data_IF_891583050699
#
_entry.id   IF_891583050699
#
_cell.length_a   1.000
_cell.length_b   1.000
_cell.length_c   1.000
_cell.angle_alpha   90.00
_cell.angle_beta   90.00
_cell.angle_gamma   90.00
#
_symmetry.space_group_name_H-M   'P 1'
#
loop_
_entity.id
_entity.type
_entity.pdbx_description
1 polymer ?
#
# COMPACT_ATOMS: atom_id res chain seq x y z
N UNK A 1 18.94 -0.25 -46.42
CA UNK A 1 17.35 -0.27 -46.83
C UNK A 1 17.45 -1.75 -45.26
N UNK A 2 16.92 -1.01 -44.15
CA UNK A 2 16.95 -1.93 -42.86
C UNK A 2 15.29 -2.94 -43.21
N UNK A 3 15.36 -3.72 -42.83
CA UNK A 3 14.14 -4.78 -42.89
C UNK A 3 14.04 -5.09 -41.35
N UNK A 4 13.25 -4.53 -40.40
CA UNK A 4 13.47 -5.36 -39.13
C UNK A 4 12.66 -6.72 -39.33
N UNK A 5 13.61 -7.19 -38.76
CA UNK A 5 13.21 -9.01 -37.91
C UNK A 5 11.56 -9.33 -37.54
N UNK A 6 10.55 -10.13 -37.80
CA UNK A 6 9.50 -9.99 -37.25
C UNK A 6 9.15 -10.81 -35.66
N UNK A 7 8.67 -9.78 -34.94
CA UNK A 7 8.61 -9.81 -33.77
C UNK A 7 7.71 -11.32 -33.73
N UNK A 8 8.68 -12.52 -32.93
CA UNK A 8 7.66 -13.56 -32.46
C UNK A 8 6.48 -13.72 -32.00
N UNK A 9 5.39 -13.64 -32.71
CA UNK A 9 3.95 -13.28 -31.73
C UNK A 9 3.47 -15.04 -31.09
N UNK A 10 3.83 -15.26 -29.61
CA UNK A 10 3.53 -16.72 -29.34
C UNK A 10 1.93 -16.83 -29.09
N UNK A 11 1.54 -17.14 -30.06
CA UNK A 11 -0.18 -17.47 -29.50
C UNK A 11 -0.22 -18.72 -28.87
N UNK A 12 -0.63 -18.65 -27.22
CA UNK A 12 -1.33 -19.77 -26.87
C UNK A 12 -2.48 -19.81 -26.90
N UNK A 13 -3.09 -20.87 -27.26
CA UNK A 13 -4.62 -21.73 -26.88
C UNK A 13 -4.62 -22.68 -25.71
N UNK A 14 -5.21 -22.06 -24.29
CA UNK A 14 -4.96 -22.59 -23.45
C UNK A 14 -6.36 -23.67 -23.64
N UNK A 15 -6.30 -24.54 -23.10
CA UNK A 15 -7.41 -25.59 -23.51
C UNK A 15 -8.40 -25.61 -22.06
N UNK A 16 -8.22 -24.52 -21.15
CA UNK A 16 -9.39 -23.88 -20.06
C UNK A 16 -9.15 -22.99 -19.21
N UNK A 17 -10.40 -22.42 -18.92
CA UNK A 17 -9.89 -20.98 -18.29
C UNK A 17 -9.61 -20.40 -17.06
N UNK A 18 -9.39 -21.84 -16.27
CA UNK A 18 -8.95 -21.46 -15.25
C UNK A 18 -6.94 -21.18 -14.97
N UNK A 19 -6.76 -21.71 -15.72
CA UNK A 19 -4.83 -21.98 -15.89
C UNK A 19 -5.04 -19.99 -16.68
N UNK A 20 -5.69 -19.52 -17.20
CA UNK A 20 -5.39 -18.61 -17.72
C UNK A 20 -6.13 -17.56 -16.74
N UNK A 21 -6.82 -17.42 -16.01
CA UNK A 21 -7.05 -16.99 -14.50
C UNK A 21 -6.05 -16.79 -13.44
N UNK A 22 -5.14 -17.80 -13.38
CA UNK A 22 -4.27 -17.93 -12.76
C UNK A 22 -2.83 -16.83 -13.14
N UNK A 23 -2.75 -16.86 -14.42
CA UNK A 23 -1.55 -16.30 -15.23
C UNK A 23 -2.12 -14.95 -15.17
N UNK A 24 -3.22 -14.61 -15.42
CA UNK A 24 -3.81 -13.04 -15.48
C UNK A 24 -4.13 -12.47 -14.35
N UNK A 25 -4.21 -13.50 -13.25
CA UNK A 25 -3.95 -12.75 -11.53
C UNK A 25 -2.63 -12.36 -11.02
N UNK A 26 -1.81 -13.03 -11.77
CA UNK A 26 -0.11 -12.99 -11.50
C UNK A 26 0.60 -11.78 -11.88
N UNK A 27 0.16 -11.65 -13.53
CA UNK A 27 0.45 -10.55 -14.48
C UNK A 27 0.01 -9.32 -14.23
N UNK A 28 -1.67 -9.23 -13.78
CA UNK A 28 -2.20 -7.82 -14.03
C UNK A 28 -2.47 -7.32 -12.90
N UNK A 29 -1.75 -7.84 -12.01
CA UNK A 29 -2.00 -7.23 -10.30
C UNK A 29 -0.83 -6.06 -10.12
N UNK A 30 -0.07 -5.14 -11.12
CA UNK A 30 0.71 -4.18 -11.36
C UNK A 30 0.23 -3.27 -11.61
N UNK A 31 -1.14 -3.22 -13.04
CA UNK A 31 -1.43 -2.31 -13.32
C UNK A 31 -3.30 -2.42 -13.18
N UNK A 32 -3.80 -3.04 -12.79
CA UNK A 32 -5.08 -3.02 -11.87
C UNK A 32 -4.79 -1.68 -10.50
N UNK A 33 -5.15 -0.33 -11.59
CA UNK A 33 -5.32 0.13 -9.74
C UNK A 33 -6.50 -0.68 -9.35
N UNK A 34 -6.17 -0.19 -8.29
CA UNK A 34 -7.42 -0.46 -7.41
C UNK A 34 -8.77 0.07 -7.45
N UNK A 35 -9.76 -0.69 -8.29
CA UNK A 35 -11.05 0.42 -8.86
C UNK A 35 -11.60 1.59 -8.11
N UNK A 36 -11.79 2.20 -8.55
CA UNK A 36 -12.08 3.45 -7.29
C UNK A 36 -13.40 2.81 -6.76
N UNK A 37 -12.92 2.56 -5.05
CA UNK A 37 -14.05 2.42 -4.21
C UNK A 37 -15.09 3.67 -3.58
N UNK A 38 -15.82 3.91 -3.84
CA UNK A 38 -17.40 4.47 -3.20
C UNK A 38 -17.68 4.16 -1.91
N UNK A 39 -17.07 4.53 -0.85
CA UNK A 39 -17.81 4.71 0.85
C UNK A 39 -19.23 4.67 0.87
N UNK A 40 -20.10 3.52 0.92
CA UNK A 40 -21.51 3.56 1.60
C UNK A 40 -22.24 4.22 2.28
N UNK A 41 -21.39 4.78 3.22
CA UNK A 41 -22.10 5.10 4.61
C UNK A 41 -22.87 4.01 5.48
N UNK A 42 -22.97 3.01 4.75
CA UNK A 42 -23.91 1.97 5.76
C UNK A 42 -22.90 0.47 5.38
N UNK A 43 -23.43 -0.27 6.79
CA UNK A 43 -23.04 -1.81 5.93
C UNK A 43 -23.81 -2.82 5.51
N UNK A 44 -25.19 -1.94 5.49
CA UNK A 44 -26.18 -3.06 5.29
C UNK A 44 -26.15 -3.89 3.67
N UNK A 45 -25.36 -3.38 2.19
CA UNK A 45 -24.59 -3.90 1.43
C UNK A 45 -23.84 -5.00 1.66
N UNK A 46 -23.03 -4.80 2.43
CA UNK A 46 -21.79 -5.34 3.10
C UNK A 46 -22.29 -6.69 3.83
N UNK A 47 -23.65 -6.98 4.16
CA UNK A 47 -24.06 -7.89 5.20
C UNK A 47 -24.31 -8.99 4.50
N UNK A 48 -24.38 -9.01 2.94
CA UNK A 48 -24.47 -10.35 2.29
C UNK A 48 -23.07 -11.09 2.21
N UNK A 49 -22.09 -10.38 2.53
CA UNK A 49 -20.41 -10.91 2.55
C UNK A 49 -20.15 -12.46 3.45
N UNK A 50 -20.85 -12.28 4.41
CA UNK A 50 -20.81 -13.85 5.37
C UNK A 50 -22.31 -14.04 5.37
N UNK A 51 -22.53 -15.03 6.75
CA UNK A 51 -23.75 -15.47 6.83
C UNK A 51 -24.29 -15.41 7.90
N UNK A 52 -23.80 -14.00 8.75
CA UNK A 52 -23.99 -14.26 10.51
C UNK A 52 -24.51 -12.34 9.78
N UNK A 53 -24.25 -11.87 9.06
CA UNK A 53 -24.41 -9.99 8.99
C UNK A 53 -23.37 -9.77 9.24
N UNK A 54 -23.07 -8.35 9.67
CA UNK A 54 -22.48 -7.19 10.01
C UNK A 54 -20.91 -8.12 9.87
N UNK A 55 -20.22 -8.10 8.25
CA UNK A 55 -19.01 -8.55 8.04
C UNK A 55 -18.05 -7.91 7.98
N UNK A 56 -17.81 -6.33 8.14
CA UNK A 56 -16.55 -5.86 7.81
C UNK A 56 -16.56 -5.29 9.72
N UNK A 57 -15.14 -5.20 9.47
CA UNK A 57 -14.71 -5.23 10.62
C UNK A 57 -15.03 -3.34 11.62
N UNK A 58 -14.42 -3.39 12.70
CA UNK A 58 -14.65 -1.94 12.72
C UNK A 58 -13.98 -0.94 12.52
N UNK A 59 -12.95 -1.68 12.18
CA UNK A 59 -11.73 -0.79 11.52
C UNK A 59 -11.88 -0.81 9.55
N UNK A 60 -12.93 -0.93 9.40
CA UNK A 60 -13.19 -1.13 7.94
C UNK A 60 -14.45 -0.39 7.54
N UNK A 61 -14.72 -0.04 6.41
CA UNK A 61 -15.69 0.81 5.83
C UNK A 61 -16.36 -0.26 4.75
N UNK A 62 -17.83 -0.18 4.77
CA UNK A 62 -18.39 -0.82 3.65
C UNK A 62 -18.05 -0.28 2.32
N UNK A 63 -17.52 -0.46 0.93
CA UNK A 63 -17.12 0.08 -0.24
C UNK A 63 -17.76 -0.74 -1.41
N UNK A 64 -18.27 0.08 -2.22
CA UNK A 64 -18.67 -0.23 -3.78
C UNK A 64 -17.01 -0.18 -4.62
N UNK A 65 -16.86 -1.15 -5.23
CA UNK A 65 -15.89 -0.95 -6.17
C UNK A 65 -16.81 -0.86 -7.73
N UNK A 66 -16.38 0.51 -7.97
CA UNK A 66 -17.01 1.30 -9.06
C UNK A 66 -16.58 0.74 -10.22
N UNK A 67 -15.88 -0.27 -10.56
CA UNK A 67 -14.88 -0.54 -11.77
C UNK A 67 -15.64 -2.12 -11.60
N UNK A 68 -15.70 -2.90 -10.76
CA UNK A 68 -16.47 -4.29 -10.52
C UNK A 68 -18.00 -4.53 -10.34
N UNK A 69 -18.60 -3.06 -9.59
CA UNK A 69 -19.71 -3.40 -9.22
C UNK A 69 -20.12 -4.25 -7.43
N UNK A 70 -18.73 -4.78 -7.63
CA UNK A 70 -19.13 -5.74 -6.12
C UNK A 70 -19.08 -4.69 -5.06
N UNK A 71 -19.42 -5.54 -3.70
CA UNK A 71 -19.50 -4.78 -2.59
C UNK A 71 -18.05 -4.97 -1.71
N UNK A 72 -17.55 -4.73 -0.94
CA UNK A 72 -15.74 -5.22 -0.15
C UNK A 72 -16.13 -4.31 0.98
N UNK A 73 -15.76 -4.84 2.05
CA UNK A 73 -14.81 -4.01 3.56
C UNK A 73 -14.06 -3.93 3.09
N UNK A 74 -13.47 -2.65 2.95
CA UNK A 74 -12.21 -2.04 3.22
C UNK A 74 -11.53 -1.38 5.14
N UNK A 75 -10.38 -2.03 4.99
CA UNK A 75 -9.73 -1.16 6.40
C UNK A 75 -9.31 0.44 6.27
N UNK A 76 -9.65 0.49 6.95
CA UNK A 76 -9.13 2.19 7.02
C UNK A 76 -8.18 2.79 6.68
N UNK A 77 -7.96 3.74 6.12
CA UNK A 77 -6.50 3.98 6.17
C UNK A 77 -5.16 4.05 7.76
N UNK A 78 -4.15 3.46 7.20
CA UNK A 78 -3.48 2.97 8.85
C UNK A 78 -3.47 1.25 8.63
N UNK A 79 -4.69 0.45 8.65
CA UNK A 79 -4.83 -0.62 8.44
C UNK A 79 -4.82 -1.58 7.31
N UNK A 80 -4.34 -2.30 7.70
CA UNK A 80 -4.24 -3.68 6.80
C UNK A 80 -5.14 -5.11 6.75
N UNK A 81 -5.23 -6.04 5.69
CA UNK A 81 -5.91 -7.05 6.28
C UNK A 81 -6.97 -7.18 4.77
N UNK A 82 -8.23 -7.88 5.30
CA UNK A 82 -9.16 -8.23 4.62
C UNK A 82 -10.21 -7.62 4.47
N UNK A 83 -10.41 -6.49 5.10
CA UNK A 83 -11.69 -5.64 5.68
C UNK A 83 -12.75 -6.69 6.75
N UNK A 84 -13.07 -7.91 6.33
CA UNK A 84 -13.37 -8.56 6.98
C UNK A 84 -13.56 -8.66 8.29
N UNK A 85 -14.40 -9.14 9.59
CA UNK A 85 -14.50 -9.14 10.92
C UNK A 85 -13.29 -9.78 11.43
N UNK A 86 -12.47 -8.51 11.94
CA UNK A 86 -11.64 -9.23 13.13
C UNK A 86 -10.00 -9.18 12.44
N UNK A 87 -10.09 -8.67 11.19
CA UNK A 87 -9.14 -8.86 9.98
C UNK A 87 -8.30 -7.26 9.87
N UNK A 88 -8.90 -6.24 10.20
CA UNK A 88 -7.86 -4.97 9.69
C UNK A 88 -6.72 -5.07 11.26
N UNK A 89 -6.08 -4.98 10.94
CA UNK A 89 -4.38 -4.47 11.32
C UNK A 89 -3.94 -3.69 11.28
N UNK A 90 -3.25 -2.82 12.48
CA UNK A 90 -2.58 -1.34 12.26
C UNK A 90 -1.33 -1.83 11.66
N UNK A 91 -0.88 -0.97 10.62
CA UNK A 91 0.01 -1.34 9.83
C UNK A 91 1.86 -1.14 10.76
N UNK A 92 2.68 -2.29 11.15
CA UNK A 92 3.67 -1.82 11.90
C UNK A 92 4.81 -0.62 11.89
N UNK A 93 5.12 -0.48 12.71
CA UNK A 93 5.89 0.71 12.99
C UNK A 93 7.20 0.53 12.16
N UNK A 94 7.11 1.80 11.06
CA UNK A 94 8.01 2.17 10.19
C UNK A 94 7.66 1.76 8.64
N UNK A 95 5.99 1.69 8.75
CA UNK A 95 5.30 1.56 7.39
C UNK A 95 3.75 2.11 8.04
N UNK A 96 3.35 2.86 6.55
CA UNK A 96 2.42 3.30 6.13
C UNK A 96 1.50 2.77 5.61
N UNK A 97 0.48 2.93 5.64
CA UNK A 97 -0.75 2.63 4.47
C UNK A 97 -0.64 3.42 3.29
N UNK A 98 -0.74 2.65 2.31
CA UNK A 98 -0.48 3.17 0.91
C UNK A 98 -1.76 2.44 0.20
N UNK A 99 -2.81 3.17 0.53
CA UNK A 99 -3.93 2.24 -0.26
C UNK A 99 -4.84 1.41 0.73
N UNK A 100 -5.90 0.66 0.35
CA UNK A 100 -6.70 -0.27 1.18
C UNK A 100 -5.78 -1.43 1.51
N UNK A 101 -5.87 -2.04 2.15
CA UNK A 101 -5.18 -3.50 2.86
C UNK A 101 -3.66 -3.68 2.49
N UNK A 102 -3.29 -2.81 2.19
CA UNK A 102 -1.38 -2.82 2.46
C UNK A 102 -0.92 -1.65 3.14
N UNK A 103 0.27 -2.04 3.90
CA UNK A 103 1.41 -1.45 4.15
C UNK A 103 2.55 -1.34 3.37
N UNK A 104 3.45 0.33 2.74
CA UNK A 104 4.45 -0.17 2.76
C UNK A 104 5.79 0.61 3.45
N UNK A 105 6.67 -0.26 3.24
CA UNK A 105 7.78 0.21 4.19
C UNK A 105 8.38 2.03 4.10
N UNK A 106 8.65 2.93 4.97
CA UNK A 106 9.14 3.94 5.23
C UNK A 106 9.95 3.75 4.68
N UNK A 107 10.69 5.00 3.61
CA UNK A 107 12.07 5.12 2.95
C UNK A 107 13.15 5.06 3.59
N UNK A 108 13.59 4.89 4.81
CA UNK A 108 14.51 5.16 5.58
C UNK A 108 14.49 3.94 6.90
N UNK A 109 15.55 3.34 6.92
CA UNK A 109 15.27 2.20 8.36
C UNK A 109 15.41 3.02 9.47
N UNK A 110 15.83 4.23 9.25
CA UNK A 110 15.64 5.40 10.84
C UNK A 110 14.38 6.07 10.84
N UNK A 111 13.32 5.89 9.94
CA UNK A 111 12.01 5.94 10.42
C UNK A 111 11.18 5.08 11.52
N UNK A 112 10.24 6.00 12.16
CA UNK A 112 9.29 5.32 13.03
C UNK A 112 8.19 5.73 12.73
N UNK A 113 6.98 4.88 12.22
CA UNK A 113 5.69 5.72 12.06
C UNK A 113 4.58 5.46 13.51
N UNK A 114 3.69 6.35 13.82
CA UNK A 114 2.95 6.60 15.07
C UNK A 114 1.35 5.99 14.49
N UNK A 115 0.57 5.16 15.04
CA UNK A 115 -0.53 4.85 14.33
C UNK A 115 -1.35 5.61 14.73
N UNK A 116 -2.53 6.34 13.87
CA UNK A 116 -2.67 5.18 12.89
C UNK A 116 -1.98 5.91 11.84
N UNK A 117 -0.92 4.76 10.83
CA UNK A 117 0.48 5.68 9.83
C UNK A 117 -0.31 5.98 9.08
N UNK A 118 -0.92 6.73 8.26
CA UNK A 118 -1.79 8.10 7.50
C UNK A 118 -0.69 8.25 6.00
N UNK A 119 -0.20 7.32 5.45
CA UNK A 119 0.81 7.90 4.13
C UNK A 119 1.61 8.07 4.56
N UNK A 120 2.90 8.12 3.36
CA UNK A 120 3.86 8.64 3.55
C UNK A 120 4.84 9.73 4.70
N UNK A 121 3.12 10.67 4.83
CA UNK A 121 4.08 11.70 5.84
C UNK A 121 4.35 11.23 7.17
N UNK A 122 3.41 10.62 7.55
CA UNK A 122 3.65 9.59 9.30
C UNK A 122 4.91 9.04 9.39
N UNK A 123 5.81 8.73 8.54
CA UNK A 123 6.80 8.79 8.40
C UNK A 123 8.16 9.48 9.20
N UNK A 124 8.55 9.25 10.74
CA UNK A 124 9.24 10.47 11.05
C UNK A 124 10.63 9.65 11.51
N UNK A 125 12.04 10.68 11.68
CA UNK A 125 12.90 10.07 12.16
C UNK A 125 12.96 9.72 13.33
N UNK A 126 13.48 8.49 14.04
CA UNK A 126 14.12 8.27 15.41
C UNK A 126 14.44 8.99 16.14
N UNK A 127 14.54 9.50 17.63
CA UNK A 127 14.93 9.91 18.22
C UNK A 127 16.46 10.31 18.02
N UNK A 128 17.09 11.21 17.86
CA UNK A 128 18.81 10.94 17.43
C UNK A 128 19.03 11.58 16.60
N UNK A 129 17.80 11.28 15.13
CA UNK A 129 18.01 11.52 13.81
C UNK A 129 17.78 12.55 13.40
N UNK A 130 17.95 13.40 12.19
CA UNK A 130 17.21 14.46 11.58
C UNK A 130 16.81 13.86 9.86
N UNK A 131 15.43 14.98 9.92
CA UNK A 131 15.29 14.57 8.32
C UNK A 131 16.28 15.09 7.35
N UNK A 132 16.05 14.33 6.52
CA UNK A 132 17.11 15.38 5.39
C UNK A 132 16.96 15.58 3.95
N UNK A 133 17.28 16.64 2.77
CA UNK A 133 16.54 16.78 1.92
C UNK A 133 16.01 15.50 0.91
N UNK A 134 16.39 14.29 1.12
CA UNK A 134 16.34 13.24 0.13
C UNK A 134 15.31 11.93 0.72
N UNK A 135 14.49 12.85 1.72
CA UNK A 135 13.60 12.11 2.43
C UNK A 135 13.88 10.68 3.54
N UNK A 136 14.98 11.06 4.08
CA UNK A 136 16.24 10.07 4.49
C UNK A 136 16.46 10.73 5.98
N UNK A 137 17.03 9.55 6.59
CA UNK A 137 17.23 10.48 8.10
C UNK A 137 18.94 9.83 8.77
N UNK A 138 19.12 11.00 8.75
CA UNK A 138 20.76 11.17 9.70
C UNK A 138 20.83 11.38 10.88
N UNK A 139 21.66 10.69 11.29
CA UNK A 139 22.63 10.61 13.03
C UNK A 139 22.37 12.38 13.45
N UNK A 140 22.19 12.72 13.94
CA UNK A 140 22.83 14.10 14.92
C UNK A 140 24.10 14.09 15.14
N UNK A 141 24.93 13.36 15.33
CA UNK A 141 26.23 13.38 15.57
C UNK A 141 27.31 13.39 14.68
N UNK A 142 26.64 13.47 13.09
CA UNK A 142 27.11 13.21 12.16
C UNK A 142 27.20 14.85 11.89
N UNK A 143 26.33 15.64 11.89
CA UNK A 143 25.61 17.21 11.74
C UNK A 143 26.88 18.07 12.14
N UNK A 144 27.19 17.93 13.53
CA UNK A 144 28.25 18.42 14.35
C UNK A 144 29.46 18.13 13.34
N UNK A 145 29.88 17.11 13.04
CA UNK A 145 31.12 17.27 12.40
C UNK A 145 30.70 17.84 10.96
N UNK A 146 30.17 18.10 9.86
CA UNK A 146 29.84 18.28 8.84
C UNK A 146 30.48 19.95 9.13
N UNK A 147 29.34 20.62 10.17
CA UNK A 147 29.82 21.79 10.72
C UNK A 147 30.70 22.06 11.44
N UNK A 148 31.48 21.51 12.02
CA UNK A 148 33.20 21.57 12.70
C UNK A 148 34.18 21.32 11.16
N UNK A 149 34.08 21.59 10.05
CA UNK A 149 34.70 21.34 9.32
C UNK A 149 34.81 22.56 8.28
N UNK A 150 33.59 22.96 8.47
CA UNK A 150 33.15 24.61 8.05
C UNK A 150 33.73 25.61 8.70
N UNK A 151 34.30 25.99 10.09
CA UNK A 151 34.69 26.51 10.93
C UNK A 151 35.87 26.73 11.54
N UNK A 152 37.28 26.21 10.69
CA UNK A 152 38.28 26.45 10.68
C UNK A 152 39.16 27.06 9.46
N UNK A 153 38.45 28.17 8.98
CA UNK A 153 39.54 29.09 8.27
C UNK A 153 39.68 30.46 8.80
N UNK A 154 40.71 30.41 10.08
CA UNK A 154 41.48 31.75 9.98
C UNK A 154 43.32 31.28 10.46
#
# INVERSE_FOLDING_TARGET
MLSSSPGEYYSYLLDSFEEFESLARRALHVDIKDGDYLSLGSSAPCNKLCATGNCCDDNAVCTCGTSTGHYTCLCNPGYYGSGLRNSCFACPSGSFADGPNSCLPCPDVHHVTTPPALGIKSCQCKTGYRATDRNGCESKLTFFRGIALAGVVH
#
